data_IF_709073377762
#
_entry.id   IF_709073377762
#
_cell.length_a   1.000
_cell.length_b   1.000
_cell.length_c   1.000
_cell.angle_alpha   90.00
_cell.angle_beta   90.00
_cell.angle_gamma   90.00
#
_symmetry.space_group_name_H-M   'P 1'
#
loop_
_entity.id
_entity.type
_entity.pdbx_description
1 polymer ?
#
# COMPACT_ATOMS: atom_id res chain seq x y z
N UNK A 1 -1.48 -19.64 -46.77
CA UNK A 1 -1.67 -20.93 -45.55
C UNK A 1 -0.27 -20.20 -44.75
N UNK A 2 0.74 -19.97 -45.22
CA UNK A 2 1.53 -19.54 -44.10
C UNK A 2 1.23 -18.13 -43.26
N UNK A 3 0.34 -17.12 -43.28
CA UNK A 3 0.05 -16.41 -43.15
C UNK A 3 -1.26 -16.29 -41.98
N UNK A 4 -1.91 -17.51 -42.36
CA UNK A 4 -2.80 -17.55 -41.86
C UNK A 4 -2.44 -18.69 -40.56
N UNK A 5 -1.41 -19.55 -40.45
CA UNK A 5 -1.08 -20.26 -39.41
C UNK A 5 0.04 -19.17 -38.55
N UNK A 6 0.54 -18.47 -39.01
CA UNK A 6 0.98 -17.53 -38.18
C UNK A 6 0.02 -16.60 -37.42
N UNK A 7 -1.33 -16.22 -38.05
CA UNK A 7 -2.23 -15.54 -36.96
C UNK A 7 -2.75 -16.34 -35.94
N UNK A 8 -3.10 -17.99 -36.07
CA UNK A 8 -3.35 -19.01 -35.64
C UNK A 8 -2.47 -19.16 -34.48
N UNK A 9 -0.86 -19.13 -34.46
CA UNK A 9 0.04 -19.35 -33.29
C UNK A 9 -0.45 -18.48 -32.62
N UNK A 10 -0.66 -17.07 -32.99
CA UNK A 10 -0.96 -15.85 -31.59
C UNK A 10 -2.29 -16.32 -30.65
N UNK A 11 -3.36 -16.82 -31.00
CA UNK A 11 -4.15 -16.85 -30.52
C UNK A 11 -4.31 -17.57 -29.36
N UNK A 12 -3.06 -18.65 -29.17
CA UNK A 12 -1.94 -19.52 -28.46
C UNK A 12 -1.56 -18.56 -26.62
N UNK A 13 -0.90 -17.98 -27.12
CA UNK A 13 -0.26 -16.75 -26.40
C UNK A 13 -1.25 -15.67 -26.00
N UNK A 14 -1.77 -15.15 -26.61
CA UNK A 14 -3.14 -14.19 -26.69
C UNK A 14 -4.23 -14.81 -24.97
N UNK A 15 -4.13 -15.90 -25.05
CA UNK A 15 -5.20 -16.53 -24.34
C UNK A 15 -4.96 -16.40 -23.15
N UNK A 16 -3.36 -16.58 -22.71
CA UNK A 16 -2.20 -16.62 -21.72
C UNK A 16 -1.97 -15.33 -21.29
N UNK A 17 -2.33 -14.52 -22.03
CA UNK A 17 -1.71 -13.13 -21.18
C UNK A 17 -2.43 -12.03 -20.65
N UNK A 18 -2.39 -12.46 -19.57
CA UNK A 18 -3.66 -11.37 -18.64
C UNK A 18 -3.63 -10.67 -19.06
N UNK A 19 -4.81 -9.09 -18.87
CA UNK A 19 -4.90 -7.75 -19.06
C UNK A 19 -4.85 -7.27 -17.95
N UNK A 20 -4.04 -6.11 -17.16
CA UNK A 20 -3.72 -5.67 -16.28
C UNK A 20 -3.78 -4.09 -16.47
N UNK A 21 -4.59 -3.27 -16.11
CA UNK A 21 -4.43 -1.60 -16.66
C UNK A 21 -3.20 -1.20 -15.99
N UNK A 22 -2.26 -1.63 -14.76
CA UNK A 22 -0.84 -0.97 -14.73
C UNK A 22 -0.51 -1.92 -14.14
N UNK A 23 0.78 -2.54 -15.04
CA UNK A 23 1.54 -3.34 -14.06
C UNK A 23 2.23 -2.78 -12.95
N UNK A 24 2.71 -3.63 -12.58
CA UNK A 24 3.82 -3.63 -10.78
C UNK A 24 5.83 -3.13 -11.35
N UNK A 25 5.05 -1.63 -11.77
CA UNK A 25 6.77 -1.75 -11.78
C UNK A 25 7.10 -1.47 -10.43
N UNK A 26 8.33 -1.78 -10.68
CA UNK A 26 8.94 -1.36 -8.88
C UNK A 26 10.04 -0.05 -9.01
N UNK A 27 9.62 0.58 -8.45
CA UNK A 27 10.00 1.78 -8.75
C UNK A 27 11.68 2.14 -7.76
N UNK A 28 11.72 1.21 -7.16
CA UNK A 28 12.86 1.42 -6.10
C UNK A 28 12.57 1.51 -4.87
N UNK A 29 11.93 2.25 -4.18
CA UNK A 29 11.53 3.07 -3.35
C UNK A 29 9.91 2.13 -2.97
N UNK A 30 9.64 3.30 -1.34
CA UNK A 30 8.57 1.95 -0.68
C UNK A 30 7.66 3.36 -0.39
N UNK A 31 6.27 3.59 0.18
CA UNK A 31 5.63 4.51 0.81
C UNK A 31 5.07 3.57 1.53
N UNK A 32 4.99 3.83 2.99
CA UNK A 32 4.36 3.64 4.30
C UNK A 32 3.16 4.74 4.46
N UNK A 33 1.93 3.94 4.64
CA UNK A 33 0.88 4.72 4.88
C UNK A 33 -0.11 3.65 5.88
N UNK A 34 0.41 4.08 7.06
CA UNK A 34 -0.27 3.36 8.19
C UNK A 34 -1.86 4.03 8.14
N UNK A 35 -2.72 3.04 8.84
CA UNK A 35 -4.41 4.15 9.54
C UNK A 35 -3.68 3.68 10.76
N UNK A 36 -4.63 5.01 11.56
CA UNK A 36 -4.66 4.77 13.27
C UNK A 36 -6.10 4.77 13.44
N UNK A 37 -6.29 5.02 14.86
CA UNK A 37 -7.33 5.15 15.10
C UNK A 37 -8.03 6.38 14.63
N UNK A 38 -8.80 7.21 14.98
CA UNK A 38 -9.44 8.85 14.69
C UNK A 38 -9.55 9.14 15.86
N UNK A 39 -9.08 10.24 15.94
CA UNK A 39 -9.05 11.65 17.11
C UNK A 39 -7.27 11.40 17.25
N UNK A 40 -6.48 10.87 17.07
CA UNK A 40 -5.21 10.70 17.63
C UNK A 40 -4.62 12.66 17.99
N UNK A 41 -4.21 12.57 18.49
CA UNK A 41 -3.59 14.05 18.91
C UNK A 41 -2.36 14.40 18.26
N UNK A 42 -1.91 15.44 17.71
CA UNK A 42 -0.96 16.17 16.68
C UNK A 42 0.50 15.72 17.59
N UNK A 43 0.69 15.09 19.00
CA UNK A 43 1.50 14.90 19.84
C UNK A 43 1.66 13.26 19.66
N UNK A 44 0.85 13.05 19.68
CA UNK A 44 0.52 11.37 19.32
C UNK A 44 1.07 10.93 18.03
N UNK A 45 0.71 11.49 17.23
CA UNK A 45 0.91 11.05 15.72
C UNK A 45 2.36 11.71 15.32
N UNK A 46 3.14 12.58 15.41
CA UNK A 46 4.39 13.14 15.56
C UNK A 46 5.64 11.97 16.49
N UNK A 47 4.96 11.65 17.67
CA UNK A 47 5.59 10.61 18.44
C UNK A 47 5.22 8.97 17.56
N UNK A 48 4.76 8.85 16.84
CA UNK A 48 4.35 7.59 16.18
C UNK A 48 5.19 7.80 15.31
N UNK A 49 5.19 8.52 14.74
CA UNK A 49 5.40 8.68 13.15
C UNK A 49 7.56 8.84 13.30
N UNK A 50 7.53 9.06 14.58
CA UNK A 50 9.29 9.23 14.99
C UNK A 50 9.13 7.29 15.84
N UNK A 51 8.73 7.02 15.88
CA UNK A 51 9.10 5.67 16.78
C UNK A 51 9.09 4.61 14.85
N UNK A 52 8.05 4.81 14.45
CA UNK A 52 8.11 4.14 13.21
C UNK A 52 8.99 3.98 11.87
N UNK A 53 9.61 5.49 11.99
CA UNK A 53 10.75 5.88 10.91
C UNK A 53 12.07 5.07 11.58
N UNK A 54 12.01 5.46 12.75
CA UNK A 54 13.38 4.22 13.57
C UNK A 54 13.38 3.21 13.18
N UNK A 55 11.80 2.85 13.44
CA UNK A 55 12.02 0.84 13.35
C UNK A 55 12.50 0.63 11.32
N UNK A 56 11.62 1.04 10.69
CA UNK A 56 12.20 1.54 9.40
C UNK A 56 13.47 1.50 9.07
N UNK A 57 13.94 2.42 9.61
CA UNK A 57 15.47 2.53 9.48
C UNK A 57 16.36 1.47 9.77
N UNK A 58 15.67 0.45 11.14
CA UNK A 58 16.87 -0.41 11.04
C UNK A 58 16.95 -1.58 9.96
N UNK A 59 15.80 -1.53 9.27
CA UNK A 59 16.01 -2.93 7.97
C UNK A 59 16.95 -2.42 7.07
N UNK A 60 18.14 -3.32 6.97
CA UNK A 60 19.67 -3.24 6.26
C UNK A 60 19.60 -2.74 4.83
N UNK A 61 18.08 -3.27 4.14
CA UNK A 61 17.69 -2.44 2.96
C UNK A 61 17.83 -1.05 2.63
N UNK A 62 16.92 -0.64 3.71
CA UNK A 62 16.70 0.93 4.06
C UNK A 62 18.01 2.27 4.28
N UNK A 63 17.74 2.70 2.93
CA UNK A 63 19.17 4.17 2.89
C UNK A 63 18.35 5.14 3.70
N UNK A 64 16.89 5.48 3.39
CA UNK A 64 16.66 6.70 4.05
C UNK A 64 15.20 6.50 4.72
N UNK A 65 14.72 7.44 5.07
CA UNK A 65 13.68 7.41 5.42
C UNK A 65 13.04 9.20 5.87
N UNK A 66 11.99 9.26 5.21
CA UNK A 66 11.51 10.55 5.20
C UNK A 66 9.97 10.13 5.70
N UNK A 67 9.70 10.37 6.76
CA UNK A 67 7.96 10.66 7.18
C UNK A 67 7.62 11.85 7.73
N UNK A 68 6.01 11.72 6.99
CA UNK A 68 5.63 13.26 7.05
C UNK A 68 4.02 13.16 7.78
N UNK A 69 3.72 13.66 8.98
CA UNK A 69 2.17 14.26 9.38
C UNK A 69 1.79 15.17 8.82
N UNK A 70 -0.07 15.57 9.61
CA UNK A 70 -0.61 16.35 9.87
C UNK A 70 -1.63 16.88 9.06
N UNK A 71 -2.62 17.57 9.36
CA UNK A 71 -3.68 17.68 8.37
C UNK A 71 -3.30 18.51 7.41
N UNK A 72 -3.82 18.43 6.08
CA UNK A 72 -4.14 19.07 5.26
C UNK A 72 -5.37 19.12 4.87
N UNK A 73 -5.68 20.28 3.71
CA UNK A 73 -6.84 20.83 3.12
C UNK A 73 -6.66 21.16 2.07
N UNK A 74 -6.32 20.60 1.16
CA UNK A 74 -6.01 20.88 -0.20
C UNK A 74 -6.48 20.41 -1.41
N UNK A 75 -6.45 20.83 -2.33
CA UNK A 75 -7.70 20.19 -3.73
C UNK A 75 -6.52 18.97 -3.83
N UNK A 76 -5.35 19.47 -4.10
CA UNK A 76 -4.36 18.20 -4.82
C UNK A 76 -3.93 17.02 -3.19
N UNK A 77 -4.37 17.44 -2.13
CA UNK A 77 -3.78 16.52 -0.89
C UNK A 77 -4.62 17.05 0.50
N UNK A 78 -5.62 15.80 0.00
CA UNK A 78 -6.87 15.81 1.55
C UNK A 78 -6.46 14.41 1.97
N UNK A 79 -5.65 14.94 3.16
CA UNK A 79 -5.09 14.33 4.61
C UNK A 79 -5.62 14.52 5.91
N UNK A 80 -6.55 13.84 6.55
CA UNK A 80 -6.54 13.85 7.75
C UNK A 80 -5.65 13.59 8.23
N UNK A 81 -5.40 13.94 9.75
CA UNK A 81 -4.38 13.76 10.83
C UNK A 81 -4.07 12.51 10.99
N UNK A 82 -4.99 11.69 10.90
CA UNK A 82 -4.51 10.19 11.54
C UNK A 82 -3.70 9.63 10.22
N UNK A 83 -3.67 9.86 9.31
CA UNK A 83 -2.55 9.97 7.66
C UNK A 83 -1.59 10.42 7.84
N UNK A 84 -0.79 9.22 8.43
CA UNK A 84 0.60 9.06 8.34
C UNK A 84 1.30 9.05 6.97
N UNK A 85 2.27 9.40 6.10
CA UNK A 85 3.12 9.00 5.04
C UNK A 85 4.28 8.79 5.40
N UNK A 86 5.20 8.01 4.94
CA UNK A 86 6.42 7.69 4.99
C UNK A 86 7.08 7.63 3.73
N UNK A 87 7.77 7.77 3.19
CA UNK A 87 8.65 7.81 1.86
C UNK A 87 10.03 6.44 2.50
N UNK A 88 10.42 5.85 1.99
CA UNK A 88 11.42 4.41 2.18
C UNK A 88 11.83 4.39 0.80
N UNK A 89 13.45 5.16 1.20
CA UNK A 89 14.41 4.62 -0.29
C UNK A 89 15.30 3.47 0.25
N UNK A 90 14.94 2.51 -0.81
CA UNK A 90 15.88 1.64 -0.72
C UNK A 90 17.21 1.67 -1.89
N UNK A 91 18.05 0.56 -0.96
CA UNK A 91 19.25 0.21 -1.71
C UNK A 91 19.09 -0.08 -3.36
N UNK A 92 19.91 -0.19 -4.02
CA UNK A 92 20.23 -0.68 -5.54
C UNK A 92 19.75 -1.98 -5.23
N UNK A 93 19.08 -3.05 -5.69
CA UNK A 93 18.70 -4.35 -5.71
C UNK A 93 20.07 -5.50 -5.69
N UNK A 94 21.39 -4.70 -6.49
CA UNK A 94 22.59 -5.27 -6.50
C UNK A 94 23.03 -5.47 -4.86
N UNK A 95 22.71 -4.28 -3.86
CA UNK A 95 23.32 -4.17 -2.48
C UNK A 95 22.08 -4.80 -1.69
N UNK A 96 21.35 -5.55 -1.91
CA UNK A 96 20.40 -6.23 -1.23
C UNK A 96 21.00 -7.35 -0.58
N UNK A 97 20.84 -8.22 0.58
CA UNK A 97 21.41 -8.94 1.59
C UNK A 97 20.74 -10.61 0.43
N UNK A 98 21.45 -11.58 0.07
CA UNK A 98 21.00 -12.68 -1.20
C UNK A 98 20.00 -13.16 -0.45
N UNK A 99 19.06 -13.71 -1.61
CA UNK A 99 17.90 -14.14 -1.84
C UNK A 99 16.86 -13.09 -1.36
N UNK A 100 16.79 -11.43 -0.80
CA UNK A 100 16.02 -10.54 -1.01
C UNK A 100 15.04 -10.56 -1.89
N UNK A 101 13.36 -10.36 -1.65
CA UNK A 101 13.22 -9.55 -2.81
C UNK A 101 12.30 -8.85 -2.17
N UNK A 102 11.62 -8.07 -3.02
CA UNK A 102 10.69 -6.77 -2.88
C UNK A 102 9.47 -6.96 -1.54
N UNK A 103 8.94 -8.27 -1.93
CA UNK A 103 7.86 -9.00 -0.76
C UNK A 103 8.39 -9.47 0.23
N UNK A 104 9.75 -10.18 0.21
CA UNK A 104 10.17 -9.99 1.71
C UNK A 104 10.70 -8.85 2.48
N UNK A 105 11.22 -7.84 2.25
CA UNK A 105 11.53 -6.31 2.24
C UNK A 105 10.18 -6.21 3.10
N UNK A 106 9.36 -6.08 2.01
CA UNK A 106 8.36 -5.78 3.13
C UNK A 106 7.60 -6.47 4.28
N UNK A 107 7.47 -8.01 4.14
CA UNK A 107 7.27 -8.73 4.48
C UNK A 107 8.13 -8.47 6.37
N UNK A 108 9.35 -8.28 6.46
CA UNK A 108 10.55 -7.96 7.29
C UNK A 108 10.12 -6.25 7.44
N UNK A 109 9.51 -5.64 7.07
CA UNK A 109 9.34 -4.43 7.50
C UNK A 109 8.00 -4.29 8.45
N UNK A 110 6.89 -4.90 7.99
CA UNK A 110 5.38 -5.39 8.32
C UNK A 110 5.90 -5.62 9.74
N UNK A 111 7.15 -7.20 9.75
CA UNK A 111 6.76 -7.76 11.47
C UNK A 111 7.86 -6.92 12.31
N UNK A 112 8.74 -5.43 11.39
CA UNK A 112 9.71 -4.79 12.10
C UNK A 112 8.36 -3.72 13.05
N UNK A 113 7.74 -2.71 12.31
CA UNK A 113 6.75 -2.24 12.56
C UNK A 113 5.41 -2.66 13.08
N UNK A 114 5.41 -3.70 13.83
CA UNK A 114 4.44 -3.97 14.45
C UNK A 114 3.64 -3.34 15.95
N UNK A 115 2.93 -1.85 15.78
CA UNK A 115 2.48 -1.72 16.98
C UNK A 115 1.15 -1.63 16.91
N UNK A 116 0.45 -1.83 18.58
CA UNK A 116 -0.89 -2.10 18.31
C UNK A 116 -1.42 -0.56 18.01
N UNK A 117 -3.06 -1.19 17.42
CA UNK A 117 -3.43 -0.31 17.22
C UNK A 117 -3.30 0.83 15.45
N UNK A 118 -2.37 0.18 14.91
CA UNK A 118 -1.64 0.55 13.58
C UNK A 118 -1.68 -0.55 12.49
N UNK A 119 -2.50 -0.57 11.66
CA UNK A 119 -2.57 -1.05 10.55
C UNK A 119 -1.57 -0.77 9.41
N UNK A 120 -1.02 -1.42 9.29
CA UNK A 120 0.52 -1.41 7.94
C UNK A 120 -0.03 -1.18 6.65
N UNK A 121 -0.19 -0.18 5.76
CA UNK A 121 0.21 -0.38 4.47
C UNK A 121 1.06 -0.01 3.90
N UNK A 122 2.12 -1.04 2.80
CA UNK A 122 3.15 -0.69 2.33
C UNK A 122 2.91 -0.78 0.28
N UNK A 123 3.30 0.39 -0.40
CA UNK A 123 2.89 0.59 -1.74
C UNK A 123 3.81 1.42 -2.28
N UNK A 124 4.10 0.85 -3.58
CA UNK A 124 4.87 1.73 -4.59
C UNK A 124 4.19 2.98 -4.43
N UNK A 125 5.06 4.18 -4.39
CA UNK A 125 4.77 5.54 -4.15
C UNK A 125 3.89 5.83 -5.49
N UNK A 126 4.42 5.72 -7.29
CA UNK A 126 3.37 6.72 -7.81
C UNK A 126 1.89 5.45 -7.89
N UNK A 127 2.22 4.05 -8.23
CA UNK A 127 0.84 3.39 -8.12
C UNK A 127 -0.22 3.88 -6.92
N UNK A 128 0.21 4.19 -6.00
CA UNK A 128 -0.68 4.14 -4.95
C UNK A 128 -1.23 5.78 -5.18
N UNK A 129 -0.40 7.02 -5.69
CA UNK A 129 -1.15 8.16 -6.20
C UNK A 129 -2.01 7.84 -7.18
N UNK A 130 -1.83 7.35 -8.54
CA UNK A 130 -3.04 6.56 -8.98
C UNK A 130 -4.06 5.81 -8.61
N UNK A 131 -3.87 5.30 -7.52
CA UNK A 131 -5.18 4.55 -7.53
C UNK A 131 -6.18 5.28 -6.42
N UNK A 132 -5.52 6.16 -5.33
CA UNK A 132 -5.95 7.45 -4.73
C UNK A 132 -7.06 8.39 -5.51
N UNK A 133 -6.24 8.71 -6.45
CA UNK A 133 -6.79 9.50 -7.35
C UNK A 133 -8.11 8.83 -7.83
N UNK A 134 -8.08 7.71 -8.71
CA UNK A 134 -9.06 6.83 -9.44
C UNK A 134 -10.08 6.30 -8.22
N UNK A 135 -9.83 5.66 -7.47
CA UNK A 135 -10.96 5.15 -6.52
C UNK A 135 -11.34 5.69 -5.08
N UNK A 136 -10.22 6.79 -4.90
CA UNK A 136 -10.26 7.66 -3.66
C UNK A 136 -9.99 6.87 -2.52
N UNK A 137 -9.42 6.06 -2.37
CA UNK A 137 -8.74 4.90 -1.07
C UNK A 137 -7.36 4.93 -1.54
N UNK A 138 -6.79 4.05 -0.77
CA UNK A 138 -5.09 4.13 -0.71
C UNK A 138 -4.83 2.18 -1.30
N UNK A 139 -6.20 1.87 -1.91
CA UNK A 139 -5.75 0.38 -2.70
C UNK A 139 -6.53 0.68 -3.82
N UNK A 140 -5.99 -0.44 -4.27
CA UNK A 140 -6.13 -0.63 -6.00
C UNK A 140 -8.19 -1.06 -5.94
N UNK A 141 -8.34 -1.81 -4.81
CA UNK A 141 -9.52 -2.40 -4.71
C UNK A 141 -10.13 -2.07 -3.61
N UNK A 142 -11.12 -1.28 -3.34
CA UNK A 142 -11.91 -0.93 -1.90
C UNK A 142 -13.26 -1.20 -1.76
N UNK A 143 -14.13 -1.61 -1.27
CA UNK A 143 -15.58 -1.65 -0.39
C UNK A 143 -16.06 -0.54 0.37
N UNK A 144 -17.25 0.52 -0.28
CA UNK A 144 -17.71 1.73 0.58
C UNK A 144 -18.80 1.52 1.30
N UNK A 145 -19.07 1.50 1.69
CA UNK A 145 -19.75 0.93 2.99
C UNK A 145 -20.66 2.24 3.82
N UNK A 146 -21.62 2.32 3.64
CA UNK A 146 -22.77 3.88 4.22
C UNK A 146 -23.87 3.61 4.76
N UNK A 147 -24.17 4.46 5.62
CA UNK A 147 -25.62 4.31 6.51
C UNK A 147 -25.43 5.08 6.86
N UNK A 148 -26.79 4.89 7.78
CA UNK A 148 -27.04 6.39 8.82
C UNK A 148 -27.26 5.95 10.26
N UNK A 149 -26.37 4.76 10.37
CA UNK A 149 -26.41 4.28 12.01
C UNK A 149 -24.80 3.17 11.58
N UNK A 150 -24.16 4.27 12.60
CA UNK A 150 -22.88 3.08 13.00
C UNK A 150 -22.50 1.76 12.78
N UNK A 151 -23.53 1.39 14.20
CA UNK A 151 -23.71 0.03 14.61
C UNK A 151 -23.66 -1.03 12.90
N UNK A 152 -24.95 -0.40 12.43
CA UNK A 152 -25.10 -1.76 11.26
C UNK A 152 -24.08 -1.86 10.29
N UNK A 153 -23.12 0.05 9.80
CA UNK A 153 -21.77 -0.17 9.24
C UNK A 153 -21.05 -0.62 9.55
N UNK A 154 -20.75 -1.12 10.73
CA UNK A 154 -19.92 -1.98 11.35
C UNK A 154 -20.04 -3.55 11.43
N UNK A 155 -21.83 -3.50 11.84
CA UNK A 155 -21.81 -4.84 11.51
C UNK A 155 -21.83 -5.50 10.30
N UNK A 156 -22.13 -4.64 9.32
CA UNK A 156 -21.73 -4.94 7.37
C UNK A 156 -20.42 -4.60 6.91
N UNK A 157 -19.54 -4.01 7.51
CA UNK A 157 -18.40 -3.96 7.18
C UNK A 157 -17.37 -5.28 7.59
N UNK A 158 -17.58 -5.90 9.07
CA UNK A 158 -17.03 -7.28 9.24
C UNK A 158 -17.63 -8.55 8.61
N UNK A 159 -19.22 -8.73 8.22
CA UNK A 159 -19.39 -9.63 7.57
C UNK A 159 -18.59 -9.25 5.83
N UNK A 160 -18.37 -8.07 5.42
CA UNK A 160 -17.52 -7.47 3.81
C UNK A 160 -15.81 -8.49 4.46
N UNK A 161 -15.75 -7.93 4.98
CA UNK A 161 -14.10 -8.47 5.56
C UNK A 161 -14.11 -10.11 5.94
N UNK A 162 -14.81 -10.71 6.42
CA UNK A 162 -15.45 -12.07 6.48
C UNK A 162 -15.10 -12.77 5.45
N UNK A 163 -15.82 -12.57 4.27
CA UNK A 163 -16.65 -12.84 2.98
C UNK A 163 -15.23 -12.99 1.93
N UNK A 164 -14.29 -11.64 2.01
CA UNK A 164 -13.68 -11.08 1.72
C UNK A 164 -11.83 -11.70 1.92
N UNK A 165 -11.91 -12.29 2.73
CA UNK A 165 -11.15 -13.72 3.89
C UNK A 165 -10.68 -14.69 2.99
N UNK A 166 -11.85 -15.11 2.34
CA UNK A 166 -12.30 -16.45 1.79
C UNK A 166 -11.89 -16.27 0.18
N UNK A 167 -11.96 -14.93 -0.49
CA UNK A 167 -11.50 -14.88 -1.82
C UNK A 167 -10.06 -15.31 -2.40
N UNK A 168 -9.47 -15.70 -3.13
CA UNK A 168 -7.87 -15.77 -2.89
C UNK A 168 -7.36 -14.61 -3.46
#
# INVERSE_FOLDING_TARGET
LVAALSVLTVLWPLNKVGGEFLPQINEGDLLYMPSTLPGISAAEAASMLQKTDKLIMSVPEVVRVFGKTGKAETATDSAPLEMVETTIQLKPQEQWRPGMTMDKIIEELDNTVRLPGLANLWVPPIRNRIDMLSTGIKSPIGIKVSGTVLADIDAMAEQIEEVARTVP
#
